data_IF_481950889219
#
_entry.id   IF_481950889219
#
_cell.length_a   1.000
_cell.length_b   1.000
_cell.length_c   1.000
_cell.angle_alpha   90.00
_cell.angle_beta   90.00
_cell.angle_gamma   90.00
#
_symmetry.space_group_name_H-M   'P 1'
#
loop_
_entity.id
_entity.type
_entity.pdbx_description
1 polymer ?
#
# COMPACT_ATOMS: atom_id res chain seq x y z
N UNK A 1 7.35 -27.87 -14.91
CA UNK A 1 6.98 -26.74 -16.36
C UNK A 1 5.71 -26.29 -15.45
N UNK A 2 5.48 -25.59 -14.59
CA UNK A 2 4.21 -25.27 -14.04
C UNK A 2 3.99 -23.78 -15.28
N UNK A 3 2.31 -24.02 -16.19
CA UNK A 3 2.13 -22.97 -16.79
C UNK A 3 1.59 -22.10 -16.36
N UNK A 4 2.36 -20.72 -16.58
CA UNK A 4 1.95 -19.78 -16.25
C UNK A 4 0.26 -19.54 -16.29
N UNK A 5 -0.47 -19.26 -15.19
CA UNK A 5 -2.32 -18.94 -15.46
C UNK A 5 -1.98 -17.54 -16.15
N UNK A 6 -2.01 -17.75 -17.00
CA UNK A 6 -1.72 -16.40 -17.95
C UNK A 6 -3.41 -15.96 -17.46
N UNK A 7 -3.86 -14.79 -16.75
CA UNK A 7 -4.92 -14.04 -16.20
C UNK A 7 -5.35 -13.37 -17.99
N UNK A 8 -6.23 -14.37 -18.37
CA UNK A 8 -7.00 -13.42 -19.63
C UNK A 8 -7.27 -12.10 -19.41
N UNK A 9 -6.29 -11.09 -19.31
CA UNK A 9 -6.91 -9.52 -19.02
C UNK A 9 -6.91 -9.05 -20.66
N UNK A 10 -8.05 -8.96 -21.25
CA UNK A 10 -8.29 -8.69 -23.16
C UNK A 10 -7.54 -7.00 -22.90
N UNK A 11 -6.51 -7.27 -23.94
CA UNK A 11 -5.41 -5.82 -23.68
C UNK A 11 -6.05 -4.67 -24.21
N UNK A 12 -7.22 -5.05 -24.38
CA UNK A 12 -8.13 -3.90 -24.93
C UNK A 12 -9.18 -2.79 -23.12
N UNK A 13 -9.08 -3.49 -22.08
CA UNK A 13 -9.22 -3.43 -21.43
C UNK A 13 -8.81 -2.56 -20.30
N UNK A 14 -8.02 -1.60 -20.36
CA UNK A 14 -7.12 -1.12 -19.32
C UNK A 14 -7.23 0.53 -18.72
N UNK A 15 -6.87 0.79 -17.43
CA UNK A 15 -6.79 2.17 -17.18
C UNK A 15 -5.31 2.49 -17.15
N UNK A 16 -5.64 4.01 -17.28
CA UNK A 16 -3.87 4.62 -16.90
C UNK A 16 -3.91 5.42 -15.61
N UNK A 17 -2.70 5.39 -14.86
CA UNK A 17 -2.76 5.98 -13.61
C UNK A 17 -1.29 6.93 -13.83
N UNK A 18 -1.83 8.10 -13.68
CA UNK A 18 -0.59 8.93 -13.91
C UNK A 18 -0.59 9.61 -12.55
N UNK A 19 0.79 9.49 -11.94
CA UNK A 19 1.48 10.04 -10.95
C UNK A 19 1.83 11.31 -10.70
N UNK A 20 0.85 12.34 -10.27
CA UNK A 20 1.67 14.10 -10.40
C UNK A 20 2.66 13.97 -9.36
N UNK A 21 3.17 15.06 -9.98
CA UNK A 21 4.52 16.38 -8.71
C UNK A 21 3.22 16.70 -7.62
N UNK A 22 2.76 15.83 -7.28
CA UNK A 22 1.67 16.60 -5.61
C UNK A 22 1.57 15.64 -4.68
N UNK A 23 1.51 16.16 -3.64
CA UNK A 23 1.01 15.21 -2.34
C UNK A 23 -0.09 16.53 -1.25
N UNK A 24 -0.97 15.18 -0.90
CA UNK A 24 -2.10 15.92 0.28
C UNK A 24 -1.27 15.82 1.53
N UNK A 25 -0.72 17.09 2.50
CA UNK A 25 -0.32 16.93 3.58
C UNK A 25 -1.56 16.63 4.64
N UNK A 26 -2.55 17.12 4.47
CA UNK A 26 -3.93 17.16 4.75
C UNK A 26 -4.85 17.52 3.18
N UNK A 27 -6.47 17.45 4.38
CA UNK A 27 -7.72 17.32 3.63
C UNK A 27 -7.56 18.25 2.70
N UNK A 28 -6.81 19.44 3.16
CA UNK A 28 -6.95 20.39 2.26
C UNK A 28 -6.18 21.14 2.15
N UNK A 29 -4.88 20.73 2.47
CA UNK A 29 -3.16 21.53 1.92
C UNK A 29 -2.30 20.30 0.75
N UNK A 30 -2.73 20.87 -0.75
CA UNK A 30 -1.40 20.00 -1.45
C UNK A 30 -0.36 20.98 -1.62
N UNK A 31 0.67 20.16 -1.52
CA UNK A 31 1.81 20.93 -1.96
C UNK A 31 2.35 20.13 -3.43
N UNK A 32 3.32 20.94 -4.14
CA UNK A 32 4.19 21.14 -5.09
C UNK A 32 5.37 20.01 -4.97
N UNK A 33 5.67 18.74 -5.74
CA UNK A 33 7.07 18.66 -5.04
C UNK A 33 7.48 17.92 -6.53
N UNK A 34 8.71 18.22 -7.09
CA UNK A 34 8.83 17.84 -8.10
C UNK A 34 9.93 16.55 -8.30
N UNK A 35 9.70 16.03 -9.51
CA UNK A 35 9.74 14.80 -9.96
C UNK A 35 9.39 14.00 -8.40
N UNK A 36 8.37 13.92 -8.17
CA UNK A 36 8.09 12.62 -7.33
C UNK A 36 7.15 11.68 -7.82
N UNK A 37 6.25 12.29 -9.18
CA UNK A 37 5.36 11.21 -9.49
C UNK A 37 5.98 10.37 -10.25
N UNK A 38 7.15 10.68 -11.02
CA UNK A 38 7.72 9.53 -11.58
C UNK A 38 8.71 8.55 -10.42
N UNK A 39 9.39 8.96 -9.24
CA UNK A 39 9.35 7.92 -8.57
C UNK A 39 8.85 7.21 -7.63
N UNK A 40 7.38 7.41 -7.38
CA UNK A 40 6.40 6.87 -7.07
C UNK A 40 5.98 6.05 -7.97
N UNK A 41 5.91 6.31 -9.32
CA UNK A 41 5.36 5.21 -10.47
C UNK A 41 7.23 3.81 -10.58
N UNK A 42 8.17 4.56 -10.48
CA UNK A 42 8.68 3.41 -10.60
C UNK A 42 8.57 2.80 -9.30
N UNK A 43 8.61 3.13 -8.02
CA UNK A 43 8.42 2.26 -6.60
C UNK A 43 7.34 1.43 -6.93
N UNK A 44 6.60 2.49 -7.18
CA UNK A 44 4.98 1.20 -7.77
C UNK A 44 5.17 0.16 -8.39
N UNK A 45 5.85 0.30 -9.51
CA UNK A 45 6.15 -0.97 -10.49
C UNK A 45 7.25 -1.72 -10.17
N UNK A 46 8.00 -1.24 -8.67
CA UNK A 46 8.59 -2.05 -8.29
C UNK A 46 7.86 -3.38 -7.44
N UNK A 47 7.29 -2.87 -6.52
CA UNK A 47 6.93 -3.49 -5.39
C UNK A 47 5.14 -4.26 -5.93
N UNK A 48 5.02 -4.00 -7.54
CA UNK A 48 3.96 -5.01 -7.83
C UNK A 48 4.50 -6.32 -8.67
N UNK A 49 5.28 -5.68 -9.35
CA UNK A 49 6.45 -6.36 -9.62
C UNK A 49 7.51 -7.75 -8.92
N UNK A 50 7.52 -7.36 -8.00
CA UNK A 50 8.30 -8.18 -6.59
C UNK A 50 6.52 -9.15 -6.03
N UNK A 51 5.70 -8.55 -6.09
CA UNK A 51 4.87 -9.31 -5.41
C UNK A 51 3.94 -10.48 -6.05
N UNK A 52 4.37 -9.83 -7.72
CA UNK A 52 4.16 -10.94 -8.80
C UNK A 52 4.75 -12.44 -8.82
N UNK A 53 6.06 -11.88 -8.43
CA UNK A 53 6.99 -13.12 -8.22
C UNK A 53 6.78 -13.95 -7.25
N UNK A 54 6.25 -13.68 -5.81
CA UNK A 54 5.18 -14.28 -4.88
C UNK A 54 3.65 -14.75 -5.24
N UNK A 55 3.37 -14.80 -6.48
CA UNK A 55 1.82 -14.99 -6.67
C UNK A 55 0.99 -14.16 -6.36
N UNK A 56 1.16 -13.09 -5.90
CA UNK A 56 0.02 -12.04 -5.54
C UNK A 56 -0.73 -11.46 -6.45
N UNK A 57 -1.88 -11.63 -6.83
CA UNK A 57 -2.57 -11.85 -7.91
C UNK A 57 -2.82 -9.53 -7.91
N UNK A 58 -2.06 -8.96 -8.56
CA UNK A 58 -2.58 -7.40 -8.63
C UNK A 58 -3.01 -7.23 -10.36
N UNK A 59 -3.40 -6.37 -10.55
CA UNK A 59 -4.25 -5.57 -11.09
C UNK A 59 -3.03 -4.80 -12.56
N UNK A 60 -1.78 -4.52 -11.68
CA UNK A 60 -0.71 -3.84 -12.96
C UNK A 60 -0.48 -4.56 -13.98
N UNK A 61 -0.28 -3.88 -15.01
CA UNK A 61 0.25 -4.84 -16.19
C UNK A 61 1.60 -4.43 -16.52
N UNK A 62 2.00 -2.87 -16.23
CA UNK A 62 3.54 -2.61 -17.06
C UNK A 62 3.37 -0.72 -16.41
N UNK A 63 4.36 -0.38 -16.83
CA UNK A 63 4.66 1.20 -16.86
C UNK A 63 4.61 1.75 -18.38
N UNK A 64 3.67 2.57 -18.59
CA UNK A 64 3.13 3.46 -19.53
C UNK A 64 3.54 4.87 -19.91
N UNK A 65 4.40 5.01 -19.52
CA UNK A 65 5.40 6.51 -19.62
C UNK A 65 6.41 6.81 -18.60
N UNK A 66 7.03 7.65 -18.11
CA UNK A 66 7.77 8.31 -17.38
C UNK A 66 6.84 8.51 -15.73
N UNK A 67 6.02 9.18 -15.63
CA UNK A 67 5.52 8.66 -14.48
C UNK A 67 3.63 7.95 -14.37
N UNK A 68 3.74 7.00 -15.30
CA UNK A 68 2.54 6.73 -15.78
C UNK A 68 2.64 5.17 -15.44
N UNK A 69 1.07 4.10 -14.99
CA UNK A 69 1.55 2.84 -14.71
C UNK A 69 -0.01 2.59 -15.67
N UNK A 70 0.08 1.42 -15.94
CA UNK A 70 -1.07 0.41 -17.16
C UNK A 70 -1.76 -0.53 -16.12
N UNK A 71 -2.89 -0.58 -15.60
CA UNK A 71 -3.47 -1.43 -14.75
C UNK A 71 -4.98 -2.18 -15.44
N UNK A 72 -5.28 -3.45 -15.38
CA UNK A 72 -6.22 -3.88 -15.89
C UNK A 72 -7.57 -3.04 -14.89
N UNK A 73 -8.66 -3.08 -15.59
CA UNK A 73 -9.92 -2.64 -15.07
C UNK A 73 -10.72 -3.50 -14.27
N UNK A 74 -10.90 -2.86 -13.34
CA UNK A 74 -11.47 -3.89 -12.02
C UNK A 74 -12.54 -2.62 -11.47
N UNK A 75 -13.19 -3.60 -10.83
CA UNK A 75 -14.64 -3.06 -10.06
C UNK A 75 -13.70 -2.95 -8.82
N UNK A 76 -13.33 -1.25 -8.13
CA UNK A 76 -12.91 -1.16 -6.72
C UNK A 76 -13.92 -1.80 -5.91
N UNK A 77 -13.00 -2.63 -4.81
CA UNK A 77 -13.86 -2.34 -3.42
C UNK A 77 -14.16 -1.29 -3.01
N UNK A 78 -15.11 -0.80 -2.00
CA UNK A 78 -15.53 0.50 -1.30
C UNK A 78 -14.61 0.48 0.01
N UNK A 79 -13.86 -0.10 0.09
CA UNK A 79 -12.93 -0.40 1.61
C UNK A 79 -11.48 -1.07 1.12
N UNK A 80 -10.80 -0.31 2.32
CA UNK A 80 -9.42 -0.44 2.24
C UNK A 80 -8.91 -1.45 3.31
N UNK A 81 -7.75 -1.84 3.56
CA UNK A 81 -7.39 -2.75 4.90
C UNK A 81 -5.58 -2.08 4.88
N UNK A 82 -6.04 -1.88 6.23
CA UNK A 82 -4.79 -1.50 6.72
C UNK A 82 -4.06 -1.67 7.45
N UNK A 83 -2.64 -2.38 7.31
CA UNK A 83 -2.06 -3.52 8.28
C UNK A 83 -0.83 -3.02 9.16
N UNK A 84 -1.23 -3.03 10.26
CA UNK A 84 0.03 -2.57 11.27
C UNK A 84 0.81 -3.67 11.77
N UNK A 85 2.07 -3.29 11.86
CA UNK A 85 3.15 -4.04 12.15
C UNK A 85 3.76 -3.28 13.67
N UNK A 86 3.45 -1.95 13.33
CA UNK A 86 3.67 -1.14 14.51
C UNK A 86 2.24 -0.98 15.42
N UNK A 87 2.23 0.14 16.41
CA UNK A 87 1.57 0.81 17.03
C UNK A 87 1.53 2.28 16.44
N UNK A 88 0.40 2.52 16.12
CA UNK A 88 0.24 4.24 15.81
C UNK A 88 -0.43 4.68 16.30
N UNK A 89 -0.32 5.83 16.18
CA UNK A 89 -0.89 6.95 17.59
C UNK A 89 -2.21 7.03 18.31
N UNK A 90 -2.96 6.20 17.53
CA UNK A 90 -4.15 5.64 17.97
C UNK A 90 -4.05 4.65 19.20
N UNK A 91 -3.64 3.17 18.26
CA UNK A 91 -3.15 2.60 19.67
C UNK A 91 -2.30 2.63 20.35
N UNK A 92 -1.52 3.22 20.38
CA UNK A 92 -0.48 4.10 21.57
C UNK A 92 -1.54 4.10 22.36
N UNK A 93 -2.23 5.14 22.37
CA UNK A 93 -3.26 5.74 22.80
C UNK A 93 -4.64 4.90 23.93
N UNK A 94 -4.65 3.86 23.01
CA UNK A 94 -5.78 3.31 23.44
C UNK A 94 -5.38 2.09 24.66
N UNK A 95 -3.83 1.37 23.78
CA UNK A 95 -3.15 0.38 24.76
C UNK A 95 -1.93 1.00 25.38
N UNK A 96 -2.39 2.29 26.19
CA UNK A 96 -1.20 2.54 26.40
C UNK A 96 0.00 2.21 26.02
N UNK A 97 0.85 2.07 24.79
CA UNK A 97 2.05 1.74 24.35
C UNK A 97 2.95 2.59 23.77
N UNK A 98 4.41 2.31 23.56
CA UNK A 98 4.80 3.90 22.83
C UNK A 98 4.33 3.86 21.21
N UNK A 99 4.16 4.57 20.71
CA UNK A 99 4.23 5.00 19.49
C UNK A 99 5.23 4.45 18.56
N UNK A 100 4.99 3.46 17.76
CA UNK A 100 6.36 3.02 16.80
C UNK A 100 6.43 1.45 17.48
N UNK A 101 6.42 1.12 18.41
CA UNK A 101 6.67 -0.23 19.42
C UNK A 101 6.23 -1.04 18.40
N UNK A 102 6.36 -2.04 17.65
CA UNK A 102 6.73 -3.24 16.76
C UNK A 102 5.62 -3.89 17.72
N UNK A 103 4.57 -4.77 16.82
CA UNK A 103 3.51 -5.58 17.27
C UNK A 103 4.23 -7.59 17.17
N UNK A 104 3.53 -8.11 17.82
CA UNK A 104 4.37 -9.58 17.87
C UNK A 104 3.43 -10.31 16.65
N UNK A 105 1.98 -9.33 16.32
CA UNK A 105 1.00 -9.90 14.99
C UNK A 105 0.08 -8.80 14.48
N UNK A 106 0.55 -8.53 13.01
CA UNK A 106 0.00 -7.30 12.38
C UNK A 106 -1.52 -7.09 12.94
N UNK A 107 -1.80 -5.83 12.79
CA UNK A 107 -3.35 -5.38 13.26
C UNK A 107 -3.83 -5.41 11.97
N UNK A 108 -4.98 -6.00 11.46
CA UNK A 108 -5.80 -5.54 9.93
C UNK A 108 -6.91 -4.57 10.81
N UNK A 109 -6.72 -3.46 10.02
CA UNK A 109 -8.10 -2.51 10.45
C UNK A 109 -8.62 -2.05 8.83
N UNK A 110 -9.74 -2.60 8.77
CA UNK A 110 -10.76 -1.88 7.95
C UNK A 110 -11.17 -0.43 7.60
N UNK A 111 -10.93 -0.08 6.54
CA UNK A 111 -11.42 1.20 6.77
C UNK A 111 -12.64 1.53 5.18
N UNK A 112 -14.06 2.34 5.50
CA UNK A 112 -14.65 2.57 4.51
C UNK A 112 -14.85 4.15 4.11
N UNK A 113 -14.83 3.76 2.90
CA UNK A 113 -14.57 5.65 2.05
C UNK A 113 -12.73 5.99 2.28
N UNK A 114 -12.99 7.25 2.69
CA UNK A 114 -11.91 8.32 2.79
C UNK A 114 -12.22 9.28 4.07
N UNK A 115 -13.06 9.02 4.72
CA UNK A 115 -13.21 9.97 6.35
C UNK A 115 -12.42 9.31 8.00
N UNK A 116 -12.51 10.28 8.62
CA UNK A 116 -11.26 9.70 9.60
C UNK A 116 -11.93 8.89 10.64
N UNK A 117 -13.33 8.85 10.22
CA UNK A 117 -13.98 7.67 11.27
C UNK A 117 -14.27 6.75 10.52
N UNK A 118 -13.37 5.97 9.57
CA UNK A 118 -13.88 5.38 8.72
C UNK A 118 -13.57 3.96 8.67
N UNK A 119 -13.12 3.50 10.11
CA UNK A 119 -12.66 2.23 10.69
C UNK A 119 -14.03 1.55 10.91
N UNK A 120 -13.71 0.45 10.25
CA UNK A 120 -14.89 -0.45 10.65
C UNK A 120 -14.91 -1.92 11.16
N UNK A 121 -15.89 -2.69 11.46
CA UNK A 121 -15.04 -4.41 11.57
C UNK A 121 -15.34 -5.33 9.94
N UNK A 122 -14.83 -6.37 10.12
CA UNK A 122 -15.36 -7.32 9.47
C UNK A 122 -17.13 -7.62 8.83
N UNK A 123 -17.38 -7.44 10.15
CA UNK A 123 -18.55 -7.92 10.20
C UNK A 123 -19.63 -6.96 9.64
N UNK A 124 -19.61 -5.38 9.41
CA UNK A 124 -19.70 -4.56 8.64
C UNK A 124 -19.93 -5.01 7.45
N UNK A 125 -18.91 -5.10 6.76
CA UNK A 125 -18.55 -5.37 5.42
C UNK A 125 -19.47 -6.47 4.62
N UNK A 126 -19.94 -7.80 5.58
CA UNK A 126 -20.51 -8.91 5.51
C UNK A 126 -22.01 -8.32 5.47
N UNK A 127 -22.33 -7.68 6.52
CA UNK A 127 -23.82 -7.30 7.10
C UNK A 127 -24.42 -6.16 6.03
N UNK A 128 -23.44 -5.37 5.39
CA UNK A 128 -23.76 -4.19 4.44
C UNK A 128 -23.42 -4.45 2.89
N UNK A 129 -23.38 -6.15 2.93
CA UNK A 129 -23.12 -6.50 1.56
C UNK A 129 -22.25 -5.93 0.83
N UNK A 130 -20.92 -5.32 1.21
CA UNK A 130 -19.95 -4.77 0.95
C UNK A 130 -18.78 -6.20 0.31
N UNK A 131 -19.03 -6.85 1.22
CA UNK A 131 -18.39 -7.85 0.71
C UNK A 131 -18.54 -9.16 0.62
N UNK A 132 -18.60 -10.67 0.17
CA UNK A 132 -18.61 -11.84 0.51
C UNK A 132 -18.17 -12.37 1.88
N UNK A 133 -18.56 -13.25 2.50
CA UNK A 133 -17.25 -13.90 3.27
C UNK A 133 -16.05 -14.73 2.59
N UNK A 134 -16.18 -15.07 1.30
CA UNK A 134 -16.02 -16.01 0.60
C UNK A 134 -14.42 -14.58 0.15
N UNK A 135 -14.67 -13.41 -0.21
CA UNK A 135 -14.18 -12.77 -0.75
C UNK A 135 -13.34 -12.48 0.14
N UNK A 136 -13.45 -11.87 1.50
CA UNK A 136 -13.42 -11.59 2.63
C UNK A 136 -12.12 -12.89 2.95
N UNK A 137 -12.48 -13.72 3.70
CA UNK A 137 -11.49 -14.72 3.32
C UNK A 137 -10.55 -14.53 2.78
N UNK A 138 -10.19 -14.68 1.16
CA UNK A 138 -9.10 -14.40 0.23
C UNK A 138 -8.37 -12.94 0.28
N UNK A 139 -9.25 -12.24 0.59
CA UNK A 139 -8.46 -10.86 0.80
C UNK A 139 -7.87 -10.86 2.17
N UNK A 140 -8.14 -11.31 3.15
CA UNK A 140 -7.58 -11.25 4.24
C UNK A 140 -6.11 -12.40 3.99
N UNK A 141 -6.41 -13.42 3.95
CA UNK A 141 -5.41 -14.21 3.11
C UNK A 141 -4.07 -13.77 2.47
N UNK A 142 -4.53 -12.49 1.15
CA UNK A 142 -3.80 -11.99 0.21
C UNK A 142 -3.07 -10.97 1.12
N UNK A 143 -3.71 -10.16 1.91
CA UNK A 143 -3.22 -9.18 2.75
C UNK A 143 -2.21 -9.76 3.85
N UNK A 144 -2.63 -10.90 4.38
CA UNK A 144 -0.84 -11.48 5.11
C UNK A 144 0.09 -12.13 4.64
N UNK A 145 0.12 -12.41 2.97
CA UNK A 145 0.83 -12.79 2.55
C UNK A 145 1.09 -11.97 1.81
N UNK A 146 0.92 -10.39 1.73
CA UNK A 146 1.91 -9.26 1.31
C UNK A 146 2.30 -8.77 2.51
N UNK A 147 2.28 -8.47 3.10
CA UNK A 147 2.65 -8.18 4.86
C UNK A 147 3.94 -9.01 4.98
N UNK A 148 3.40 -10.65 5.17
CA UNK A 148 4.83 -11.67 5.19
C UNK A 148 6.36 -11.40 4.21
N UNK A 149 6.10 -10.88 2.61
CA UNK A 149 6.59 -10.40 1.70
C UNK A 149 7.21 -9.35 1.93
N UNK A 150 6.57 -8.17 1.92
CA UNK A 150 7.52 -6.57 2.36
C UNK A 150 7.81 -6.78 3.74
N UNK A 151 7.27 -7.06 4.64
CA UNK A 151 7.95 -7.36 6.21
C UNK A 151 9.61 -7.88 5.77
N UNK A 152 9.57 -9.24 5.53
CA UNK A 152 10.92 -9.91 5.35
C UNK A 152 11.92 -8.96 4.19
N UNK A 153 10.98 -7.78 3.07
CA UNK A 153 11.70 -7.38 1.78
C UNK A 153 12.97 -6.01 3.43
N UNK A 154 11.57 -5.28 3.75
CA UNK A 154 12.22 -4.37 4.55
C UNK A 154 12.85 -4.46 5.76
N UNK A 155 13.02 -5.89 6.36
CA UNK A 155 14.13 -6.50 7.25
C UNK A 155 15.33 -6.67 6.69
N UNK A 156 15.44 -7.43 5.66
CA UNK A 156 16.89 -7.31 5.15
C UNK A 156 17.46 -6.09 4.65
N UNK A 157 16.71 -5.27 4.22
CA UNK A 157 17.34 -3.42 4.28
C UNK A 157 17.05 -2.55 5.69
N UNK A 158 17.20 -3.11 6.52
CA UNK A 158 17.41 -2.53 8.37
C UNK A 158 16.52 -1.58 8.21
N UNK A 159 14.89 -1.89 7.55
CA UNK A 159 14.01 -0.80 8.08
C UNK A 159 13.18 -1.69 8.45
N UNK A 160 12.11 -0.76 9.09
CA UNK A 160 11.04 -1.55 10.00
C UNK A 160 9.53 -1.33 9.09
N UNK A 161 8.89 -1.98 8.04
CA UNK A 161 7.55 -1.99 7.96
C UNK A 161 6.66 -1.70 9.17
N UNK A 162 5.97 -0.45 9.60
CA UNK A 162 5.15 -0.18 10.25
C UNK A 162 3.59 -0.55 9.80
N UNK A 163 3.81 0.33 8.64
CA UNK A 163 2.23 0.14 8.23
C UNK A 163 2.27 -0.03 6.80
N UNK A 164 1.06 -0.66 6.41
CA UNK A 164 0.89 -0.76 4.80
C UNK A 164 -1.07 -0.72 4.81
N UNK A 165 -1.57 0.06 3.49
CA UNK A 165 -2.28 0.37 3.02
C UNK A 165 -2.70 -0.40 1.95
N UNK A 166 -3.47 -1.61 2.31
CA UNK A 166 -4.12 -2.33 0.63
C UNK A 166 -5.73 -2.35 -0.21
N UNK A 167 -5.69 -1.57 -1.02
CA UNK A 167 -6.53 -1.51 -1.54
C UNK A 167 -7.17 -2.78 -2.84
N UNK A 168 -8.07 -3.08 -3.14
CA UNK A 168 -8.85 -4.04 -4.22
C UNK A 168 -9.99 -3.76 -4.55
N UNK A 169 -9.69 -4.59 -5.89
CA UNK A 169 -10.50 -4.63 -6.87
C UNK A 169 -10.76 -5.76 -7.17
N UNK A 170 -12.68 -6.11 -7.48
CA UNK A 170 -12.65 -7.48 -8.97
C UNK A 170 -13.13 -7.41 -9.84
N UNK A 171 -12.59 -8.31 -10.72
CA UNK A 171 -12.92 -8.52 -11.85
C UNK A 171 -13.67 -9.95 -12.31
N UNK A 172 -14.37 -10.26 -12.45
CA UNK A 172 -15.49 -11.19 -12.54
C UNK A 172 -15.31 -11.45 -10.95
N UNK A 173 -14.84 -13.09 -10.79
CA UNK A 173 -14.85 -13.32 -9.75
C UNK A 173 -13.54 -13.56 -8.77
N UNK A 174 -12.49 -12.96 -9.41
CA UNK A 174 -11.35 -13.16 -8.84
C UNK A 174 -10.68 -11.82 -8.24
N UNK A 175 -9.99 -11.40 -7.05
CA UNK A 175 -9.64 -10.10 -6.73
C UNK A 175 -8.76 -9.74 -6.91
N UNK A 176 -8.51 -8.83 -6.50
CA UNK A 176 -6.58 -8.19 -7.26
C UNK A 176 -6.54 -7.03 -6.05
N UNK A 177 -4.79 -7.10 -5.72
CA UNK A 177 -4.44 -5.78 -5.53
C UNK A 177 -4.41 -4.68 -6.29
N UNK A 178 -5.01 -3.69 -6.46
CA UNK A 178 -5.06 -2.21 -6.58
C UNK A 178 -4.44 -0.87 -6.38
N UNK A 179 -4.20 -1.33 -4.93
CA UNK A 179 -3.75 0.23 -4.23
C UNK A 179 -2.30 0.16 -4.61
N UNK A 180 -1.63 1.16 -4.20
CA UNK A 180 0.01 1.96 -4.12
C UNK A 180 0.46 2.17 -3.18
N UNK A 181 2.32 2.27 -3.81
CA UNK A 181 3.13 1.96 -2.59
C UNK A 181 3.86 3.66 -2.50
N UNK A 182 2.46 4.40 -2.35
CA UNK A 182 3.21 5.70 -1.97
C UNK A 182 3.74 6.15 -0.92
N UNK A 183 4.25 7.32 -0.33
CA UNK A 183 3.86 7.86 1.33
C UNK A 183 2.91 7.79 1.50
N UNK A 184 1.69 7.42 1.42
CA UNK A 184 0.93 7.80 1.69
C UNK A 184 0.12 6.39 2.24
N UNK A 185 0.58 5.19 1.74
CA UNK A 185 0.14 3.98 1.63
C UNK A 185 0.93 3.24 2.08
N UNK A 186 2.59 3.57 2.28
CA UNK A 186 3.31 2.83 2.78
C UNK A 186 4.30 3.36 3.93
N UNK A 187 4.29 2.73 5.13
CA UNK A 187 5.26 3.64 6.31
C UNK A 187 5.91 2.85 6.87
N UNK A 188 7.44 3.42 6.59
CA UNK A 188 8.90 1.79 7.01
C UNK A 188 9.47 3.67 7.89
N UNK A 189 10.14 3.22 8.60
CA UNK A 189 11.60 3.55 9.53
C UNK A 189 12.59 2.78 9.64
N UNK A 190 13.61 3.14 9.69
CA UNK A 190 15.04 2.79 10.09
C UNK A 190 14.75 1.88 11.40
N UNK A 191 15.89 0.59 11.44
CA UNK A 191 15.84 0.09 12.75
C UNK A 191 16.29 1.02 13.75
N UNK A 192 17.72 1.30 12.76
CA UNK A 192 18.74 1.91 13.58
C UNK A 192 18.08 3.55 14.17
N UNK A 193 17.66 3.53 15.13
CA UNK A 193 17.13 4.67 15.72
C UNK A 193 18.41 5.76 15.89
N UNK A 194 19.85 5.84 15.52
CA UNK A 194 20.30 6.61 15.35
C UNK A 194 20.62 7.57 13.89
N UNK A 195 19.80 6.55 12.98
CA UNK A 195 19.88 7.39 11.57
C UNK A 195 18.76 8.80 11.90
N UNK A 196 19.36 9.48 11.17
CA UNK A 196 18.16 10.33 11.24
C UNK A 196 16.87 10.23 9.30
N UNK A 197 15.83 10.17 9.81
CA UNK A 197 14.65 9.69 9.39
C UNK A 197 13.99 10.68 9.04
N UNK A 198 12.98 10.52 7.84
CA UNK A 198 11.76 11.57 7.91
C UNK A 198 10.61 10.82 8.79
N UNK A 199 9.75 11.19 9.33
CA UNK A 199 8.36 10.17 10.21
C UNK A 199 7.68 10.16 8.91
N UNK A 200 7.00 9.43 8.49
CA UNK A 200 6.20 8.67 7.46
C UNK A 200 4.54 9.65 8.13
N UNK A 201 4.37 9.54 9.43
CA UNK A 201 2.92 9.63 9.89
C UNK A 201 2.84 11.41 9.96
N UNK A 202 4.14 12.35 9.87
CA UNK A 202 4.12 13.78 10.15
C UNK A 202 4.84 14.33 8.78
N UNK A 203 4.62 13.79 7.40
CA UNK A 203 5.24 14.67 6.41
C UNK A 203 3.81 15.71 6.24
N UNK A 204 4.70 17.12 7.13
CA UNK A 204 3.91 18.30 6.80
C UNK A 204 4.63 19.29 5.87
N UNK A 205 5.65 19.06 4.62
CA UNK A 205 5.90 20.14 4.06
C UNK A 205 6.42 19.71 2.98
N UNK A 206 7.05 19.94 1.65
CA UNK A 206 7.10 19.06 0.29
C UNK A 206 8.58 19.14 0.25
N UNK A 207 9.40 19.46 1.59
CA UNK A 207 10.68 18.63 1.59
C UNK A 207 10.71 17.54 2.13
N UNK A 208 9.88 17.21 2.88
CA UNK A 208 9.93 15.63 4.02
C UNK A 208 9.27 14.88 3.16
N UNK A 209 8.08 15.61 2.12
CA UNK A 209 7.60 14.64 1.28
C UNK A 209 8.38 13.82 0.55
N UNK A 210 9.12 14.83 -0.43
CA UNK A 210 10.71 14.56 -1.32
C UNK A 210 11.21 13.83 -0.55
N UNK A 211 11.12 13.47 0.44
CA UNK A 211 12.87 13.10 1.36
C UNK A 211 12.40 11.93 1.36
N UNK A 212 11.25 11.76 2.24
CA UNK A 212 10.57 9.93 2.13
C UNK A 212 10.31 9.48 0.63
N UNK A 213 9.93 10.23 -0.17
CA UNK A 213 9.53 9.65 -1.41
C UNK A 213 10.77 9.07 -2.17
N UNK A 214 12.26 10.04 -1.93
CA UNK A 214 13.35 9.17 -2.60
C UNK A 214 14.00 8.44 -1.23
N UNK A 215 13.68 8.24 -0.44
CA UNK A 215 13.85 6.98 0.75
C UNK A 215 13.25 5.41 0.05
N UNK A 216 12.18 5.49 0.33
CA UNK A 216 11.23 4.81 -0.86
C UNK A 216 11.88 4.16 -1.78
N UNK A 217 11.80 5.37 -2.90
CA UNK A 217 12.36 5.15 -3.74
C UNK A 217 13.67 4.11 -4.05
N UNK A 218 14.60 4.94 -3.29
CA UNK A 218 16.08 4.23 -3.31
C UNK A 218 16.43 2.66 -2.72
N UNK A 219 15.05 2.12 -1.37
CA UNK A 219 14.98 1.17 -1.11
C UNK A 219 15.01 0.32 -2.35
N UNK A 220 13.52 0.70 -2.95
CA UNK A 220 13.11 0.19 -4.15
C UNK A 220 13.93 -0.23 -5.43
N UNK A 221 14.90 0.48 -5.52
CA UNK A 221 15.79 0.68 -6.78
C UNK A 221 17.23 -0.31 -6.00
N UNK A 222 17.54 -0.74 -4.73
CA UNK A 222 18.67 -1.36 -4.70
C UNK A 222 18.08 -3.04 -4.96
N UNK A 223 19.14 -3.61 -5.85
CA UNK A 223 18.89 -5.04 -6.25
C UNK A 223 19.81 -5.63 -4.95
#
# INVERSE_FOLDING_TARGET
TLKRNDIPFDEGNYQMIEYLDSYLISDTKKVKVKDIGKKVALTNSFFFDYLKEYHIPTSFLRIDGEASLKFSITKELPFRIKILNSADKRNSKIFGIKEGTELNLPVFEFHYGCGKESLISESHLIAFDLCTPEDMKLITRICSKINAVLKSFFERRNEILAEICCHFGKYEDKVFLIGDFSPASLKIFPKDESVKWTNPYKLSSAAEVKKYTEHLFNIASVK
#
